data_IF_781224633296
#
_entry.id   IF_781224633296
#
_cell.length_a   1.000
_cell.length_b   1.000
_cell.length_c   1.000
_cell.angle_alpha   90.00
_cell.angle_beta   90.00
_cell.angle_gamma   90.00
#
_symmetry.space_group_name_H-M   'P 1'
#
loop_
_entity.id
_entity.type
_entity.pdbx_description
1 polymer ?
#
# COMPACT_ATOMS: atom_id res chain seq x y z
N UNK A 1 60.20 47.92 -13.36
CA UNK A 1 59.14 47.62 -12.47
C UNK A 1 58.09 48.13 -11.17
N UNK A 2 58.23 49.45 -12.44
CA UNK A 2 56.83 49.79 -11.55
C UNK A 2 55.14 49.31 -12.22
N UNK A 3 55.08 48.83 -13.92
CA UNK A 3 54.18 48.60 -14.33
C UNK A 3 53.77 47.12 -13.80
N UNK A 4 55.11 46.75 -13.06
CA UNK A 4 54.66 44.77 -12.98
C UNK A 4 53.85 45.35 -11.46
N UNK A 5 53.91 46.12 -10.95
CA UNK A 5 53.28 46.21 -9.36
C UNK A 5 51.73 46.56 -9.55
N UNK A 6 51.37 47.28 -10.75
CA UNK A 6 50.61 48.00 -11.50
C UNK A 6 49.47 46.57 -11.29
N UNK A 7 49.92 45.87 -12.22
CA UNK A 7 49.41 44.40 -12.96
C UNK A 7 49.04 43.59 -11.90
N UNK A 8 49.83 43.16 -10.80
CA UNK A 8 49.67 42.66 -9.55
C UNK A 8 48.54 43.06 -8.84
N UNK A 9 48.51 44.43 -8.43
CA UNK A 9 47.46 45.35 -7.79
C UNK A 9 46.09 45.32 -8.22
N UNK A 10 45.95 45.48 -9.85
CA UNK A 10 44.48 45.25 -10.51
C UNK A 10 44.15 43.63 -10.51
N UNK A 11 45.44 42.59 -10.52
CA UNK A 11 44.61 41.53 -10.37
C UNK A 11 44.11 41.06 -9.08
N UNK A 12 45.05 41.54 -7.81
CA UNK A 12 44.74 41.22 -6.40
C UNK A 12 43.08 41.99 -6.08
N UNK A 13 42.82 43.23 -6.62
CA UNK A 13 41.39 43.70 -6.60
C UNK A 13 40.47 43.15 -7.27
N UNK A 14 40.68 42.49 -8.66
CA UNK A 14 39.88 41.60 -8.79
C UNK A 14 39.61 40.29 -8.37
N UNK A 15 40.62 40.29 -7.75
CA UNK A 15 40.01 38.69 -7.47
C UNK A 15 39.17 39.11 -5.73
N UNK A 16 39.51 39.77 -4.94
CA UNK A 16 38.87 40.21 -4.16
C UNK A 16 37.79 40.20 -4.43
N UNK A 17 37.10 41.53 -5.12
CA UNK A 17 36.26 41.89 -6.14
C UNK A 17 35.14 40.61 -6.77
N UNK A 18 36.09 39.50 -7.29
CA UNK A 18 35.18 38.30 -7.63
C UNK A 18 34.59 38.02 -6.80
N UNK A 19 35.72 37.63 -4.79
CA UNK A 19 34.98 36.92 -4.31
C UNK A 19 34.44 37.62 -3.39
N UNK A 20 34.10 39.01 -3.01
CA UNK A 20 33.13 39.56 -2.65
C UNK A 20 31.67 39.88 -3.54
N UNK A 21 31.84 39.52 -4.80
CA UNK A 21 30.25 39.44 -5.59
C UNK A 21 30.08 38.49 -4.98
N UNK A 22 30.52 36.91 -4.82
CA UNK A 22 30.03 35.67 -4.97
C UNK A 22 29.53 35.29 -3.35
N UNK A 23 29.77 36.16 -2.30
CA UNK A 23 29.60 36.06 -1.22
C UNK A 23 28.68 36.69 -0.77
N UNK A 24 28.26 37.84 -1.48
CA UNK A 24 27.55 39.07 -0.79
C UNK A 24 25.98 39.42 -1.97
N UNK A 25 26.88 39.45 -3.14
CA UNK A 25 25.66 40.32 -4.26
C UNK A 25 25.31 39.07 -4.95
N UNK A 26 25.72 38.02 -5.24
CA UNK A 26 25.34 37.09 -6.04
C UNK A 26 23.84 36.41 -5.32
N UNK A 27 24.14 35.96 -3.73
CA UNK A 27 22.81 35.07 -3.02
C UNK A 27 21.75 36.40 -2.98
N UNK A 28 21.97 37.26 -2.62
CA UNK A 28 20.60 38.93 -3.21
C UNK A 28 20.22 38.80 -4.59
N UNK A 29 21.24 38.55 -5.17
CA UNK A 29 20.43 38.73 -6.73
C UNK A 29 19.12 37.55 -7.01
N UNK A 30 20.05 36.39 -6.45
CA UNK A 30 19.12 35.29 -6.99
C UNK A 30 17.92 35.28 -6.02
N UNK A 31 17.32 35.70 -4.93
CA UNK A 31 16.54 36.04 -4.22
C UNK A 31 15.77 37.04 -4.64
N UNK A 32 15.80 37.97 -4.99
CA UNK A 32 15.15 39.71 -5.33
C UNK A 32 14.32 39.24 -6.76
N UNK A 33 12.82 38.93 -7.04
CA UNK A 33 12.31 38.91 -8.11
C UNK A 33 12.31 39.74 -9.40
N UNK A 34 12.87 41.08 -9.18
CA UNK A 34 13.51 41.60 -10.51
C UNK A 34 14.92 40.91 -11.20
N UNK A 35 15.78 40.34 -10.45
CA UNK A 35 16.91 39.95 -11.01
C UNK A 35 17.06 38.19 -11.43
N UNK A 36 15.95 37.70 -10.59
CA UNK A 36 15.44 36.09 -10.73
C UNK A 36 15.49 35.67 -12.35
N UNK A 37 15.45 36.65 -13.37
CA UNK A 37 15.03 36.11 -14.52
C UNK A 37 16.04 36.35 -15.57
N UNK A 38 16.70 36.34 -15.03
CA UNK A 38 18.47 36.72 -15.99
C UNK A 38 18.92 35.02 -16.29
N UNK A 39 19.37 34.81 -17.60
CA UNK A 39 19.46 33.57 -18.08
C UNK A 39 20.65 32.91 -17.37
N UNK A 40 21.50 33.41 -16.63
CA UNK A 40 22.83 33.12 -16.05
C UNK A 40 21.92 32.88 -14.24
N UNK A 41 21.13 33.38 -14.07
CA UNK A 41 20.75 33.72 -11.97
C UNK A 41 19.72 32.23 -12.00
N UNK A 42 19.05 31.92 -13.69
CA UNK A 42 17.98 30.93 -13.47
C UNK A 42 18.82 29.42 -13.36
N UNK A 43 19.94 29.36 -14.12
CA UNK A 43 20.68 28.55 -14.82
C UNK A 43 21.76 27.86 -12.88
N UNK A 44 21.38 28.49 -12.31
CA UNK A 44 21.98 28.86 -10.70
C UNK A 44 20.80 28.33 -9.71
N UNK A 45 19.73 28.41 -9.82
CA UNK A 45 18.50 27.97 -9.00
C UNK A 45 17.46 26.77 -9.67
N UNK A 46 18.78 25.74 -10.76
CA UNK A 46 18.48 24.57 -10.57
C UNK A 46 17.93 23.73 -9.46
N UNK A 47 16.63 23.55 -8.98
CA UNK A 47 15.65 22.96 -7.78
C UNK A 47 16.20 21.54 -9.03
N UNK A 48 16.76 20.39 -8.22
CA UNK A 48 16.73 19.39 -8.23
C UNK A 48 15.19 18.86 -8.06
N UNK A 49 14.76 18.27 -9.27
CA UNK A 49 13.58 18.75 -9.10
C UNK A 49 13.00 16.50 -8.61
N UNK A 50 13.44 16.33 -7.07
CA UNK A 50 13.37 15.22 -6.51
C UNK A 50 11.45 14.49 -6.51
N UNK A 51 11.64 13.92 -7.54
CA UNK A 51 10.18 13.22 -7.55
C UNK A 51 10.45 11.81 -6.39
N UNK A 52 9.39 12.45 -5.39
CA UNK A 52 9.69 11.44 -4.15
C UNK A 52 8.85 10.25 -4.56
N UNK A 53 9.83 9.02 -5.24
CA UNK A 53 8.89 7.86 -5.14
C UNK A 53 7.92 7.30 -3.97
N UNK A 54 7.17 7.69 -3.80
CA UNK A 54 6.01 6.81 -2.86
C UNK A 54 6.23 5.51 -2.68
N UNK A 55 7.67 5.28 -2.37
CA UNK A 55 7.89 4.13 -1.79
C UNK A 55 7.26 3.45 -0.48
N UNK A 56 5.86 2.59 -0.68
CA UNK A 56 5.37 1.82 -0.24
C UNK A 56 5.96 0.67 0.25
N UNK A 57 6.97 0.73 1.19
CA UNK A 57 7.23 -0.61 1.85
C UNK A 57 6.58 -0.88 2.58
N UNK A 58 5.58 -1.95 2.38
CA UNK A 58 4.91 -3.39 2.91
C UNK A 58 5.61 -4.13 3.20
N UNK A 59 5.96 -4.68 5.02
CA UNK A 59 6.49 -5.08 5.51
C UNK A 59 5.59 -6.18 5.25
N UNK A 60 6.55 -7.68 5.47
CA UNK A 60 5.98 -9.30 4.85
C UNK A 60 4.48 -9.24 6.27
N UNK A 61 4.78 -9.01 7.37
CA UNK A 61 3.74 -9.23 9.02
C UNK A 61 2.86 -8.08 8.65
N UNK A 62 2.52 -7.12 7.79
CA UNK A 62 1.36 -6.35 7.98
C UNK A 62 0.65 -6.79 6.49
N UNK A 63 1.85 -6.98 5.17
CA UNK A 63 0.43 -7.93 4.34
C UNK A 63 -0.21 -9.08 4.89
N UNK A 64 -0.18 -9.41 6.14
CA UNK A 64 -0.50 -11.52 6.45
C UNK A 64 -1.38 -10.84 6.90
N UNK A 65 -1.26 -9.73 8.43
CA UNK A 65 -1.92 -9.03 9.30
C UNK A 65 -3.01 -8.40 8.26
N UNK A 66 -3.21 -8.07 7.12
CA UNK A 66 -4.25 -7.33 6.68
C UNK A 66 -5.12 -8.39 5.40
N UNK A 67 -4.14 -9.57 5.14
CA UNK A 67 -5.35 -10.63 4.61
C UNK A 67 -5.71 -11.54 5.82
N UNK A 68 -5.20 -11.46 6.46
CA UNK A 68 -6.21 -12.12 7.82
C UNK A 68 -7.57 -11.08 8.04
N UNK A 69 -6.97 -10.27 8.45
CA UNK A 69 -8.27 -9.16 8.54
C UNK A 69 -9.22 -8.93 7.82
N UNK A 70 -8.73 -9.18 6.64
CA UNK A 70 -10.14 -9.40 5.04
C UNK A 70 -10.63 -10.14 5.14
N UNK A 71 -10.34 -11.49 5.83
CA UNK A 71 -10.87 -12.95 5.84
C UNK A 71 -11.74 -13.16 6.94
N UNK A 72 -11.13 -12.77 7.94
CA UNK A 72 -11.42 -13.30 8.96
C UNK A 72 -12.79 -13.35 9.61
N UNK A 73 -13.74 -12.34 9.10
CA UNK A 73 -15.20 -12.14 9.30
C UNK A 73 -15.58 -12.44 8.43
N UNK A 74 -15.14 -13.38 7.24
CA UNK A 74 -15.85 -14.35 6.14
C UNK A 74 -15.82 -15.77 6.76
N UNK A 75 -15.28 -15.93 8.00
CA UNK A 75 -14.87 -17.29 8.44
C UNK A 75 -16.03 -17.77 9.21
N UNK A 76 -16.50 -18.89 9.47
CA UNK A 76 -17.32 -19.45 10.39
C UNK A 76 -17.17 -20.37 11.26
N UNK A 77 -17.57 -20.67 12.29
CA UNK A 77 -17.45 -22.19 12.84
C UNK A 77 -18.47 -22.92 12.72
N UNK A 78 -18.28 -24.14 12.46
CA UNK A 78 -19.42 -25.19 12.54
C UNK A 78 -18.88 -26.44 13.17
N UNK A 79 -19.46 -26.83 14.11
CA UNK A 79 -18.63 -27.84 14.82
C UNK A 79 -17.52 -27.84 15.36
N UNK A 80 -16.57 -28.80 14.65
CA UNK A 80 -14.65 -28.77 15.26
C UNK A 80 -14.52 -28.06 14.28
N UNK A 81 -15.06 -27.64 13.18
CA UNK A 81 -14.36 -27.18 11.67
C UNK A 81 -14.77 -25.48 11.42
N UNK A 82 -14.60 -25.19 10.26
CA UNK A 82 -15.01 -23.59 9.86
C UNK A 82 -15.41 -24.38 8.42
N UNK A 83 -16.45 -22.49 8.23
CA UNK A 83 -16.40 -22.83 6.70
C UNK A 83 -16.74 -21.57 5.96
N UNK A 84 -16.84 -20.67 5.08
CA UNK A 84 -16.45 -19.38 4.88
C UNK A 84 -17.97 -19.05 3.78
N UNK A 85 -18.46 -17.98 4.32
CA UNK A 85 -19.06 -16.82 3.61
C UNK A 85 -19.26 -16.68 1.74
N UNK A 86 -19.87 -17.18 1.14
CA UNK A 86 -19.58 -17.18 -0.10
C UNK A 86 -20.12 -15.64 -1.17
N UNK A 87 -21.18 -15.26 -0.51
CA UNK A 87 -22.03 -14.82 -1.06
C UNK A 87 -22.64 -13.15 0.41
N UNK A 88 -23.31 -12.31 -0.06
CA UNK A 88 -23.70 -11.51 0.79
C UNK A 88 -25.00 -11.92 1.35
N UNK A 89 -25.51 -12.17 0.91
CA UNK A 89 -27.16 -12.96 1.16
C UNK A 89 -26.67 -14.06 2.49
N UNK A 90 -25.99 -14.96 2.57
CA UNK A 90 -25.35 -15.70 3.46
C UNK A 90 -25.49 -17.18 2.74
N UNK A 91 -25.20 -16.86 1.86
CA UNK A 91 -24.62 -18.78 1.46
C UNK A 91 -23.06 -18.81 2.20
N UNK A 92 -22.94 -20.06 2.54
CA UNK A 92 -21.72 -20.34 3.01
C UNK A 92 -21.44 -21.78 2.40
N UNK A 93 -20.29 -21.99 2.30
CA UNK A 93 -19.59 -23.47 2.01
C UNK A 93 -18.63 -24.08 3.37
N UNK A 94 -18.64 -25.05 3.51
CA UNK A 94 -18.23 -26.03 4.28
C UNK A 94 -17.61 -27.30 3.69
N UNK A 95 -17.33 -28.51 4.65
CA UNK A 95 -17.17 -29.85 4.21
C UNK A 95 -18.52 -30.35 4.76
N UNK A 96 -19.04 -31.07 3.74
CA UNK A 96 -20.52 -32.11 4.44
C UNK A 96 -20.63 -32.87 5.93
N UNK A 97 -19.03 -33.64 5.95
CA UNK A 97 -18.68 -34.34 7.23
C UNK A 97 -18.73 -33.57 7.98
N UNK A 98 -18.65 -31.96 8.20
CA UNK A 98 -18.99 -30.90 9.28
C UNK A 98 -20.48 -30.84 9.56
N UNK A 99 -21.01 -30.98 8.61
CA UNK A 99 -22.58 -30.69 9.14
C UNK A 99 -23.15 -31.74 10.48
N UNK A 100 -23.78 -30.98 11.46
CA UNK A 100 -24.24 -31.70 12.89
C UNK A 100 -25.52 -32.33 12.11
N UNK A 101 -25.65 -33.71 13.09
CA UNK A 101 -26.51 -34.56 12.47
C UNK A 101 -27.55 -34.50 13.86
N UNK A 102 -27.93 -33.07 14.41
CA UNK A 102 -29.10 -32.98 15.62
C UNK A 102 -29.42 -31.62 15.47
N UNK A 103 -28.41 -30.17 15.56
CA UNK A 103 -28.81 -29.04 15.20
C UNK A 103 -28.03 -28.60 14.28
N UNK A 104 -28.88 -27.82 13.18
CA UNK A 104 -28.48 -26.85 12.39
C UNK A 104 -27.90 -25.32 12.80
N UNK A 105 -27.03 -25.43 13.63
CA UNK A 105 -26.41 -24.11 13.91
C UNK A 105 -24.38 -24.05 13.33
N UNK A 106 -24.37 -22.58 13.31
CA UNK A 106 -23.13 -22.13 13.09
C UNK A 106 -22.63 -21.08 14.31
N UNK A 107 -21.47 -20.64 14.41
CA UNK A 107 -20.86 -19.39 14.90
C UNK A 107 -20.46 -18.66 14.14
N UNK A 108 -20.55 -17.32 13.98
CA UNK A 108 -20.37 -16.14 13.59
C UNK A 108 -20.19 -14.93 14.89
N UNK A 109 -18.66 -14.51 14.77
CA UNK A 109 -18.49 -13.27 15.25
C UNK A 109 -19.06 -13.36 16.83
N UNK A 110 -18.67 -14.50 17.31
CA UNK A 110 -19.25 -15.34 18.72
C UNK A 110 -20.86 -15.66 18.89
N UNK A 111 -21.76 -15.34 17.69
CA UNK A 111 -23.25 -16.11 17.76
C UNK A 111 -23.41 -16.78 17.25
N UNK A 112 -24.67 -17.74 17.96
CA UNK A 112 -25.25 -18.99 17.68
C UNK A 112 -26.21 -18.74 16.42
N UNK A 113 -25.88 -18.87 14.83
CA UNK A 113 -26.71 -18.81 13.88
C UNK A 113 -27.38 -20.14 13.33
N UNK A 114 -28.88 -19.86 13.22
CA UNK A 114 -29.52 -21.20 12.67
C UNK A 114 -28.89 -20.80 10.58
N UNK A 115 -28.62 -22.21 10.51
CA UNK A 115 -28.88 -22.23 8.88
C UNK A 115 -29.41 -23.16 7.96
N UNK A 116 -30.05 -23.58 7.23
CA UNK A 116 -30.40 -24.50 6.30
C UNK A 116 -29.48 -25.34 5.34
N UNK A 117 -29.49 -26.01 4.84
CA UNK A 117 -28.60 -26.97 4.09
C UNK A 117 -29.90 -27.12 2.83
N UNK A 118 -28.91 -26.07 1.77
CA UNK A 118 -29.39 -26.11 0.73
C UNK A 118 -29.07 -27.10 -0.52
N UNK A 119 -27.84 -27.61 -0.46
CA UNK A 119 -27.06 -28.46 -1.33
C UNK A 119 -25.88 -29.74 -0.26
N UNK A 120 -25.77 -31.09 -0.95
CA UNK A 120 -24.92 -31.60 -0.17
C UNK A 120 -24.61 -32.36 -1.24
N UNK A 121 -22.65 -32.66 -1.62
CA UNK A 121 -21.92 -33.52 -2.42
C UNK A 121 -21.21 -34.22 -1.34
N UNK A 122 -21.49 -35.55 -1.20
CA UNK A 122 -20.81 -36.38 -0.35
C UNK A 122 -19.49 -37.04 -1.00
N UNK A 123 -19.83 -36.56 -2.55
CA UNK A 123 -18.09 -37.65 -3.20
C UNK A 123 -17.22 -36.50 -2.82
N UNK A 124 -17.23 -35.38 -3.38
CA UNK A 124 -16.66 -34.21 -2.88
C UNK A 124 -16.15 -33.78 -1.50
N UNK A 125 -16.98 -34.59 -0.78
CA UNK A 125 -17.16 -33.72 0.67
C UNK A 125 -17.29 -32.26 0.95
N UNK A 126 -18.55 -31.65 0.22
CA UNK A 126 -18.92 -29.88 0.07
C UNK A 126 -20.16 -29.89 0.57
N UNK A 127 -20.50 -29.11 1.12
CA UNK A 127 -21.82 -28.29 1.48
C UNK A 127 -22.18 -27.27 1.23
N UNK A 128 -23.50 -26.78 1.02
CA UNK A 128 -23.79 -25.76 0.99
C UNK A 128 -25.00 -25.33 2.12
N UNK A 129 -24.60 -24.06 2.63
CA UNK A 129 -25.49 -24.01 3.60
C UNK A 129 -26.04 -22.71 3.36
N UNK A 130 -27.25 -22.42 4.06
CA UNK A 130 -27.99 -20.70 3.70
C UNK A 130 -28.31 -20.07 5.41
N UNK A 131 -27.98 -18.70 5.78
CA UNK A 131 -28.20 -18.18 6.90
C UNK A 131 -28.74 -17.20 6.43
N UNK A 132 -30.18 -16.45 7.58
CA UNK A 132 -30.98 -15.67 6.78
C UNK A 132 -30.38 -14.30 7.55
N UNK A 133 -29.57 -13.21 6.32
CA UNK A 133 -28.63 -12.53 6.90
C UNK A 133 -28.09 -12.05 5.79
N UNK A 134 -28.15 -10.42 6.00
CA UNK A 134 -27.62 -9.59 4.94
C UNK A 134 -26.50 -9.11 5.10
N UNK A 135 -25.82 -8.14 3.61
CA UNK A 135 -24.14 -7.90 3.97
C UNK A 135 -23.54 -7.88 4.51
N UNK A 136 -23.30 -9.44 4.39
CA UNK A 136 -22.50 -10.01 5.39
C UNK A 136 -21.28 -9.60 4.16
N UNK A 137 -19.71 -10.43 4.91
CA UNK A 137 -18.46 -10.07 4.81
C UNK A 137 -18.64 -11.45 3.69
N UNK A 138 -17.67 -11.41 2.62
CA UNK A 138 -17.65 -12.14 1.87
C UNK A 138 -15.83 -12.63 1.13
N UNK A 139 -15.94 -14.12 1.54
CA UNK A 139 -14.63 -14.05 0.69
C UNK A 139 -14.61 -14.85 -0.87
N UNK A 140 -14.04 -13.58 -1.82
CA UNK A 140 -13.81 -13.70 -2.83
C UNK A 140 -12.92 -15.17 -3.49
N UNK A 141 -13.21 -16.21 -4.61
CA UNK A 141 -12.76 -16.57 -5.37
C UNK A 141 -11.46 -16.46 -5.80
N UNK A 142 -10.52 -17.09 -5.68
CA UNK A 142 -9.28 -16.82 -6.56
C UNK A 142 -9.47 -17.54 -8.11
N UNK A 143 -8.62 -16.63 -8.85
CA UNK A 143 -8.85 -17.85 -10.36
C UNK A 143 -7.57 -18.35 -10.28
N UNK A 144 -7.78 -19.76 -10.18
CA UNK A 144 -6.50 -20.98 -10.28
C UNK A 144 -5.73 -20.77 -11.43
N UNK A 145 -6.14 -20.08 -12.51
CA UNK A 145 -5.23 -20.34 -13.78
C UNK A 145 -4.18 -19.09 -13.26
N UNK A 146 -4.31 -17.96 -12.70
CA UNK A 146 -3.50 -16.67 -12.26
C UNK A 146 -2.77 -17.68 -11.77
N UNK A 147 -2.76 -17.97 -10.34
CA UNK A 147 -1.71 -18.89 -9.96
C UNK A 147 -0.48 -19.53 -10.08
N UNK A 148 0.53 -19.29 -9.40
CA UNK A 148 1.99 -19.37 -9.80
C UNK A 148 3.00 -20.08 -8.70
N UNK A 149 3.41 -21.11 -9.00
CA UNK A 149 4.14 -21.77 -7.97
C UNK A 149 5.30 -21.03 -7.51
N UNK A 150 5.40 -21.53 -6.39
CA UNK A 150 6.08 -20.69 -5.44
C UNK A 150 5.29 -19.50 -4.53
N UNK A 151 3.93 -19.12 -4.55
CA UNK A 151 3.25 -18.11 -4.58
C UNK A 151 2.49 -18.39 -3.23
N UNK A 152 2.61 -17.81 -1.90
CA UNK A 152 2.23 -17.68 -0.47
C UNK A 152 0.84 -18.14 -0.55
N UNK A 153 0.36 -18.95 0.52
CA UNK A 153 -0.79 -19.03 0.27
C UNK A 153 -1.27 -18.78 2.05
#
# INVERSE_FOLDING_TARGET
>A
MKNIFKIIAVLTLGAIGGMLFQAFILPYLINHPYFGNLSFVKNLKREVIVNSVEKIVIEENTALEEAFEKVEKAVVGINNGSGLIITSDGLIITLADLLPKTENYLFWEGEKINFEVSRKDLEQNLALIKIERNNLPVCRFADLAELKIGQRV
#
